data_IF_724042702226
#
_entry.id   IF_724042702226
#
_cell.length_a   1.000
_cell.length_b   1.000
_cell.length_c   1.000
_cell.angle_alpha   90.00
_cell.angle_beta   90.00
_cell.angle_gamma   90.00
#
_symmetry.space_group_name_H-M   'P 1'
#
loop_
_entity.id
_entity.type
_entity.pdbx_description
1 polymer ?
#
# COMPACT_ATOMS: atom_id res chain seq x y z
N UNK A 1 -18.99 24.23 13.68
CA UNK A 1 -17.99 25.32 14.69
C UNK A 1 -17.23 25.27 15.14
N UNK A 2 -15.83 24.96 14.61
CA UNK A 2 -14.58 24.84 15.32
C UNK A 2 -13.15 24.79 14.16
N UNK A 3 -13.37 26.11 13.08
CA UNK A 3 -12.30 26.44 12.51
C UNK A 3 -11.74 27.85 13.16
N UNK A 4 -12.27 28.80 13.58
CA UNK A 4 -12.58 29.98 13.95
C UNK A 4 -11.24 30.30 14.95
N UNK A 5 -10.50 29.06 15.73
CA UNK A 5 -9.66 29.57 17.17
C UNK A 5 -8.56 29.59 17.05
N UNK A 6 -8.11 29.40 15.59
CA UNK A 6 -6.12 29.38 14.91
C UNK A 6 -6.06 30.84 14.30
N UNK A 7 -6.93 31.65 13.93
CA UNK A 7 -6.31 32.93 13.78
C UNK A 7 -6.04 33.97 14.83
N UNK A 8 -6.51 34.08 16.14
CA UNK A 8 -6.33 34.91 16.89
C UNK A 8 -5.20 35.07 17.99
N UNK A 9 -4.77 33.52 17.76
CA UNK A 9 -2.99 33.62 18.21
C UNK A 9 -2.07 33.82 17.40
N UNK A 10 -2.30 34.19 16.13
CA UNK A 10 -1.52 34.51 15.12
C UNK A 10 -1.37 35.71 15.11
N UNK A 11 -2.28 36.79 15.10
CA UNK A 11 -2.55 38.32 14.98
C UNK A 11 -1.49 38.62 16.25
N UNK A 12 -1.81 37.72 17.43
CA UNK A 12 -1.40 38.64 18.78
C UNK A 12 0.28 38.32 18.61
N UNK A 13 0.99 37.32 18.07
CA UNK A 13 2.02 37.32 17.76
C UNK A 13 3.04 38.38 16.78
N UNK A 14 2.22 38.46 15.20
CA UNK A 14 2.73 39.88 14.57
C UNK A 14 2.87 40.81 15.20
N UNK A 15 1.97 41.70 16.35
CA UNK A 15 2.38 42.53 16.91
C UNK A 15 2.86 42.82 17.88
N UNK A 16 3.57 41.58 18.29
CA UNK A 16 4.74 41.28 19.58
C UNK A 16 6.25 41.47 18.35
N UNK A 17 6.03 41.84 17.11
CA UNK A 17 7.34 41.33 16.75
C UNK A 17 7.37 42.56 15.78
N UNK A 18 6.35 43.44 15.32
CA UNK A 18 6.45 45.03 15.07
C UNK A 18 6.38 45.98 15.91
N UNK A 19 6.17 45.52 17.27
CA UNK A 19 6.45 46.38 18.96
C UNK A 19 8.27 46.31 19.03
N UNK A 20 8.80 45.00 18.63
CA UNK A 20 9.95 44.64 18.63
C UNK A 20 11.04 45.54 17.42
N UNK A 21 11.04 46.08 16.27
CA UNK A 21 11.45 46.03 15.01
C UNK A 21 11.82 47.67 15.41
N UNK A 22 10.99 48.88 16.33
CA UNK A 22 11.69 50.41 16.03
C UNK A 22 12.23 50.78 17.32
N UNK A 23 13.56 49.62 17.49
CA UNK A 23 14.33 50.04 18.27
C UNK A 23 15.51 48.81 18.09
N UNK A 24 16.24 49.28 16.80
CA UNK A 24 17.72 48.80 17.19
C UNK A 24 18.49 49.34 15.52
N UNK A 25 19.30 50.07 15.60
CA UNK A 25 20.23 50.33 14.08
C UNK A 25 21.43 48.77 14.44
N UNK A 26 20.83 47.56 13.60
CA UNK A 26 21.61 46.37 13.31
C UNK A 26 21.78 45.47 12.06
N UNK A 27 22.49 45.33 11.24
CA UNK A 27 22.69 44.78 10.37
C UNK A 27 21.98 43.10 10.09
N UNK A 28 21.83 42.86 11.15
CA UNK A 28 20.87 41.46 11.66
C UNK A 28 19.61 41.55 10.92
N UNK A 29 19.10 42.78 11.01
CA UNK A 29 17.58 42.86 10.79
C UNK A 29 17.01 42.06 8.95
N UNK A 30 18.00 42.76 8.03
CA UNK A 30 17.97 42.33 6.88
C UNK A 30 18.03 40.58 6.91
N UNK A 31 18.31 40.40 7.41
CA UNK A 31 18.65 38.69 7.56
C UNK A 31 17.70 38.04 8.17
N UNK A 32 17.16 38.51 9.32
CA UNK A 32 16.25 38.33 9.59
C UNK A 32 14.70 38.26 9.39
N UNK A 33 14.85 39.40 8.58
CA UNK A 33 13.31 39.95 7.08
C UNK A 33 13.62 38.70 6.06
N UNK A 34 14.61 38.36 6.11
CA UNK A 34 15.03 37.19 4.65
C UNK A 34 14.84 35.99 4.93
N UNK A 35 14.89 35.52 6.22
CA UNK A 35 14.57 34.60 6.61
C UNK A 35 12.97 33.99 6.78
N UNK A 36 12.02 35.56 7.56
CA UNK A 36 10.80 35.14 7.62
C UNK A 36 10.10 35.25 6.03
N UNK A 37 10.61 36.40 5.07
CA UNK A 37 9.94 36.12 4.03
C UNK A 37 10.56 34.60 3.09
N UNK A 38 11.57 33.69 3.40
CA UNK A 38 11.76 32.63 3.29
C UNK A 38 10.49 31.73 3.71
N UNK A 39 10.28 31.61 5.07
CA UNK A 39 9.58 30.89 5.89
C UNK A 39 8.15 31.16 5.39
N UNK A 40 7.89 32.24 4.79
CA UNK A 40 5.86 32.65 4.53
C UNK A 40 6.18 31.79 3.01
N UNK A 41 7.22 32.15 2.30
CA UNK A 41 7.42 31.30 0.26
C UNK A 41 7.10 30.38 0.60
N UNK A 42 7.79 29.62 1.44
CA UNK A 42 7.54 28.39 2.02
C UNK A 42 6.41 27.50 2.09
N UNK A 43 5.67 28.31 3.22
CA UNK A 43 4.46 28.14 3.92
C UNK A 43 3.29 28.24 2.83
N UNK A 44 3.38 29.39 2.03
CA UNK A 44 2.51 29.66 0.43
C UNK A 44 2.91 28.64 0.16
N UNK A 45 3.99 28.17 -0.79
CA UNK A 45 4.10 26.90 -1.65
C UNK A 45 4.17 25.85 -1.35
N UNK A 46 3.52 25.07 0.24
CA UNK A 46 3.02 24.26 0.97
C UNK A 46 1.56 24.16 0.84
N UNK A 47 1.04 25.41 0.78
CA UNK A 47 -0.46 25.43 0.65
C UNK A 47 -1.07 25.18 -0.83
N UNK A 48 -0.09 25.75 -1.82
CA UNK A 48 -0.64 25.82 -2.96
C UNK A 48 -0.52 24.64 -3.66
N UNK A 49 0.79 23.33 -3.22
CA UNK A 49 0.86 22.47 -3.47
C UNK A 49 -0.67 21.42 -3.30
N UNK A 50 -1.05 21.47 -1.48
CA UNK A 50 -2.03 20.70 -0.85
C UNK A 50 -3.07 21.12 -1.93
N UNK A 51 -3.64 22.71 -2.75
CA UNK A 51 -4.74 22.49 -3.45
C UNK A 51 -5.12 22.46 -4.80
N UNK A 52 -3.62 22.08 -5.38
CA UNK A 52 -3.41 21.26 -6.61
C UNK A 52 -3.51 19.67 -6.34
N UNK A 53 -3.15 19.20 -5.24
CA UNK A 53 -3.37 17.83 -4.95
C UNK A 53 -4.72 17.82 -5.16
N UNK A 54 -5.73 18.48 -4.05
CA UNK A 54 -6.69 18.56 -3.77
C UNK A 54 -7.71 18.65 -5.19
N UNK A 55 -7.34 19.49 -6.43
CA UNK A 55 -7.80 19.63 -7.25
C UNK A 55 -7.50 18.48 -8.57
N UNK A 56 -6.29 17.95 -7.84
CA UNK A 56 -6.39 16.89 -9.14
C UNK A 56 -6.83 15.32 -8.60
N UNK A 57 -6.86 15.58 -7.13
CA UNK A 57 -7.81 14.16 -6.75
C UNK A 57 -9.26 14.80 -7.05
N UNK A 58 -10.02 15.85 -6.97
CA UNK A 58 -11.14 15.92 -7.36
C UNK A 58 -11.49 15.82 -9.20
N UNK A 59 -10.33 16.12 -9.66
CA UNK A 59 -10.54 16.33 -10.85
C UNK A 59 -10.56 14.44 -11.49
N UNK A 60 -9.48 13.72 -10.92
CA UNK A 60 -9.76 12.29 -10.97
C UNK A 60 -11.75 11.74 -10.46
N UNK A 61 -11.89 12.14 -9.25
CA UNK A 61 -13.04 12.02 -8.72
C UNK A 61 -14.08 11.91 -9.37
N UNK A 62 -13.92 13.56 -10.55
CA UNK A 62 -15.17 14.10 -11.45
C UNK A 62 -15.13 13.27 -13.10
N UNK A 63 -13.53 13.09 -12.96
CA UNK A 63 -13.31 12.11 -14.26
C UNK A 63 -13.83 10.57 -13.95
N UNK A 64 -14.69 10.02 -13.02
CA UNK A 64 -14.95 8.75 -12.61
C UNK A 64 -16.60 8.98 -12.76
N UNK A 65 -16.95 9.84 -13.11
CA UNK A 65 -18.53 10.12 -13.12
C UNK A 65 -19.07 10.06 -14.47
N UNK A 66 -18.25 10.70 -15.49
CA UNK A 66 -18.61 11.14 -17.25
C UNK A 66 -18.70 9.46 -17.90
N UNK A 67 -18.22 8.65 -17.14
CA UNK A 67 -18.19 7.23 -17.50
C UNK A 67 -19.18 6.29 -16.85
N UNK A 68 -20.48 6.68 -17.33
CA UNK A 68 -21.79 5.86 -16.94
C UNK A 68 -21.82 4.83 -18.35
N UNK A 69 -20.76 3.66 -17.92
CA UNK A 69 -21.03 2.32 -18.70
C UNK A 69 -20.98 0.91 -17.84
N UNK A 70 -22.23 0.96 -16.98
CA UNK A 70 -22.49 0.27 -16.09
C UNK A 70 -22.55 -1.28 -16.94
N UNK A 71 -21.68 -2.05 -16.46
CA UNK A 71 -21.36 -3.92 -17.35
C UNK A 71 -22.87 -4.08 -17.26
N UNK A 72 -23.08 -4.46 -18.88
CA UNK A 72 -23.97 -4.46 -19.64
C UNK A 72 -24.36 -6.36 -19.35
N UNK A 73 -23.67 -6.92 -19.69
CA UNK A 73 -22.80 -8.39 -19.95
C UNK A 73 -22.96 -8.90 -18.55
N UNK A 74 -22.27 -8.61 -17.28
CA UNK A 74 -21.85 -9.25 -16.49
C UNK A 74 -22.40 -8.19 -15.13
N UNK A 75 -22.62 -8.94 -14.01
CA UNK A 75 -22.92 -8.16 -12.59
C UNK A 75 -22.38 -7.71 -12.11
N UNK A 76 -22.73 -6.15 -11.52
CA UNK A 76 -21.25 -5.42 -11.30
C UNK A 76 -20.89 -5.56 -9.87
N UNK A 77 -21.57 -6.21 -9.03
CA UNK A 77 -20.45 -6.80 -8.09
C UNK A 77 -19.96 -8.27 -8.11
N UNK A 78 -18.82 -8.46 -7.49
CA UNK A 78 -18.47 -9.40 -7.46
C UNK A 78 -17.13 -9.73 -5.97
N UNK A 79 -16.71 -11.36 -6.11
CA UNK A 79 -15.89 -11.19 -4.84
C UNK A 79 -14.97 -12.35 -5.16
N UNK A 80 -13.82 -11.90 -5.50
CA UNK A 80 -12.78 -12.87 -5.60
C UNK A 80 -12.31 -13.56 -4.27
N UNK A 81 -11.82 -15.18 -3.96
CA UNK A 81 -11.25 -15.52 -2.93
C UNK A 81 -10.74 -16.58 -3.73
N UNK A 82 -9.79 -17.21 -3.19
CA UNK A 82 -8.59 -17.89 -3.31
C UNK A 82 -6.90 -17.76 -2.28
N UNK A 83 -6.36 -18.81 -2.56
CA UNK A 83 -5.14 -19.00 -2.45
C UNK A 83 -4.05 -18.35 -3.45
N UNK A 84 -2.56 -17.74 -2.32
CA UNK A 84 -1.58 -17.97 -3.55
C UNK A 84 -0.38 -18.55 -3.32
N UNK A 85 0.78 -18.67 -3.69
CA UNK A 85 1.94 -19.21 -3.23
C UNK A 85 2.94 -17.70 -4.21
N UNK A 86 3.53 -17.60 -2.47
CA UNK A 86 4.57 -16.08 -2.90
C UNK A 86 6.16 -16.93 -3.22
N UNK A 87 6.55 -16.70 -4.25
CA UNK A 87 8.36 -16.26 -4.24
C UNK A 87 8.99 -15.46 -3.98
N UNK A 88 9.90 -14.86 -3.20
CA UNK A 88 10.43 -13.92 -3.40
C UNK A 88 11.47 -13.69 -4.03
N UNK A 89 11.68 -13.00 -4.45
CA UNK A 89 13.05 -12.08 -5.79
C UNK A 89 14.22 -11.58 -5.38
N UNK A 90 14.86 -12.54 -4.19
CA UNK A 90 16.00 -11.60 -3.90
C UNK A 90 16.76 -12.91 -2.98
N UNK A 91 17.69 -13.22 -3.25
CA UNK A 91 18.64 -14.64 -2.26
C UNK A 91 18.26 -15.77 -2.50
N UNK A 92 19.54 -16.92 -2.02
CA UNK A 92 19.19 -17.98 -2.64
C UNK A 92 18.58 -18.86 -1.13
N UNK A 93 18.14 -18.52 -0.19
CA UNK A 93 18.04 -19.06 1.48
C UNK A 93 16.78 -18.72 1.90
N UNK A 94 15.77 -17.71 0.97
CA UNK A 94 13.98 -18.04 1.05
C UNK A 94 13.48 -18.76 0.55
N UNK A 95 12.77 -19.69 1.61
CA UNK A 95 11.84 -20.85 0.79
C UNK A 95 10.43 -20.03 0.15
N UNK A 96 9.79 -20.43 -0.51
CA UNK A 96 8.27 -20.14 -1.46
C UNK A 96 7.32 -19.63 -0.24
N UNK A 97 6.62 -19.14 -0.34
CA UNK A 97 5.31 -18.91 0.67
C UNK A 97 3.90 -19.25 0.42
N UNK A 98 3.13 -19.35 1.47
CA UNK A 98 1.43 -19.60 0.62
C UNK A 98 0.63 -18.75 1.30
N UNK A 99 -0.47 -18.01 1.02
CA UNK A 99 -1.81 -17.25 1.64
C UNK A 99 -3.01 -17.08 1.19
N UNK A 100 -3.74 -16.32 1.71
CA UNK A 100 -4.78 -16.11 1.43
C UNK A 100 -5.66 -14.92 0.70
N UNK A 101 -6.29 -14.86 -0.34
CA UNK A 101 -6.47 -13.56 -0.66
C UNK A 101 -8.09 -13.29 -0.37
N UNK A 102 -8.83 -12.21 -0.30
CA UNK A 102 -9.82 -11.56 -0.61
C UNK A 102 -10.23 -10.51 -1.62
N UNK A 103 -11.02 -10.67 -2.22
CA UNK A 103 -11.06 -9.01 -3.01
C UNK A 103 -12.43 -8.91 -3.43
N UNK A 104 -13.12 -7.96 -2.91
CA UNK A 104 -14.48 -7.50 -3.27
C UNK A 104 -13.92 -6.49 -4.62
N UNK A 105 -14.98 -7.02 -5.85
CA UNK A 105 -14.63 -6.01 -6.62
C UNK A 105 -15.83 -5.46 -7.50
N UNK A 106 -15.99 -4.26 -8.12
CA UNK A 106 -17.31 -3.47 -9.08
C UNK A 106 -16.66 -3.96 -10.68
N UNK A 107 -17.26 -4.77 -11.55
CA UNK A 107 -17.31 -4.41 -12.66
C UNK A 107 -18.28 -2.72 -13.07
N UNK A 108 -17.08 -1.98 -13.58
CA UNK A 108 -17.03 -0.66 -13.63
C UNK A 108 -17.73 -0.55 -15.24
N UNK A 109 -17.15 -1.24 -16.53
CA UNK A 109 -17.30 -2.04 -17.73
C UNK A 109 -17.35 -3.32 -17.58
N UNK A 110 -18.25 -3.86 -18.54
CA UNK A 110 -17.57 -5.49 -19.08
C UNK A 110 -16.54 -5.62 -19.12
N UNK A 111 -15.41 -4.25 -19.30
CA UNK A 111 -13.90 -4.45 -19.79
C UNK A 111 -13.44 -4.44 -18.54
N UNK A 112 -13.75 -3.80 -17.73
CA UNK A 112 -13.06 -2.83 -16.63
C UNK A 112 -13.39 -3.62 -15.01
N UNK A 113 -12.68 -4.02 -14.35
CA UNK A 113 -12.92 -4.33 -12.73
C UNK A 113 -11.80 -3.15 -11.78
N UNK A 114 -12.49 -2.31 -10.96
CA UNK A 114 -12.15 -2.08 -9.62
C UNK A 114 -11.81 -2.86 -8.46
N UNK A 115 -11.20 -3.14 -7.59
CA UNK A 115 -11.22 -3.55 -6.38
C UNK A 115 -10.74 -3.62 -5.11
N UNK A 116 -11.13 -3.82 -4.05
CA UNK A 116 -9.85 -3.43 -2.88
C UNK A 116 -9.50 -4.90 -2.38
N UNK A 117 -8.48 -5.38 -2.42
CA UNK A 117 -7.66 -6.68 -2.52
C UNK A 117 -7.15 -6.83 -0.70
N UNK A 118 -7.47 -7.64 0.16
CA UNK A 118 -7.11 -7.63 1.37
C UNK A 118 -6.77 -9.65 0.89
N UNK A 119 -4.85 -9.33 1.23
CA UNK A 119 -4.29 -10.64 1.00
C UNK A 119 -3.27 -10.71 2.53
N UNK A 120 -2.70 -12.12 3.08
CA UNK A 120 -2.24 -12.70 3.72
C UNK A 120 -1.41 -13.42 3.53
N UNK A 121 -0.05 -13.63 3.36
CA UNK A 121 0.91 -14.30 2.70
C UNK A 121 2.05 -14.66 4.11
N UNK A 122 2.22 -15.82 3.96
CA UNK A 122 2.81 -16.83 5.29
C UNK A 122 4.01 -17.35 4.41
N UNK A 123 5.30 -17.00 4.61
CA UNK A 123 6.34 -17.38 3.87
C UNK A 123 7.44 -17.52 5.18
N UNK A 124 7.99 -18.97 4.65
CA UNK A 124 9.46 -19.32 5.65
C UNK A 124 10.34 -19.48 5.31
N UNK A 125 11.59 -19.39 6.07
CA UNK A 125 12.88 -19.69 5.87
C UNK A 125 13.37 -20.79 6.36
N UNK A 126 14.23 -20.90 5.68
CA UNK A 126 14.95 -22.17 6.35
C UNK A 126 16.40 -21.92 6.17
N UNK A 127 16.99 -21.55 7.17
CA UNK A 127 18.63 -21.71 7.31
C UNK A 127 19.10 -23.34 7.14
N UNK A 128 19.87 -23.61 6.85
CA UNK A 128 20.79 -24.92 6.55
C UNK A 128 22.20 -24.86 7.43
N UNK A 129 22.24 -24.34 8.39
CA UNK A 129 23.60 -24.25 9.10
C UNK A 129 23.03 -24.10 10.71
N UNK A 130 21.76 -24.58 11.33
CA UNK A 130 21.95 -23.75 12.52
C UNK A 130 20.52 -23.88 13.02
N UNK A 131 19.53 -24.16 12.60
CA UNK A 131 17.63 -24.26 13.27
C UNK A 131 17.62 -23.40 14.05
N UNK A 132 18.17 -22.22 13.26
CA UNK A 132 16.39 -21.09 13.36
C UNK A 132 15.64 -21.13 11.92
N UNK A 133 14.84 -21.54 12.62
CA UNK A 133 13.12 -21.10 11.85
C UNK A 133 12.51 -20.48 11.92
N UNK A 134 12.35 -18.99 10.59
CA UNK A 134 11.78 -17.69 10.43
C UNK A 134 10.92 -17.71 10.10
N UNK A 135 9.61 -17.29 10.13
CA UNK A 135 8.28 -17.44 9.85
C UNK A 135 8.31 -16.04 9.16
N UNK A 136 7.83 -15.60 8.53
CA UNK A 136 7.51 -14.27 7.66
C UNK A 136 6.35 -13.82 7.46
N UNK A 137 5.23 -13.10 8.12
CA UNK A 137 3.93 -12.66 7.71
C UNK A 137 3.90 -11.52 6.77
N UNK A 138 2.86 -11.46 5.62
CA UNK A 138 3.02 -10.23 5.46
C UNK A 138 1.58 -9.96 4.57
N UNK A 139 0.92 -9.14 5.59
CA UNK A 139 -0.64 -8.16 5.42
C UNK A 139 -0.09 -7.35 4.34
N UNK A 140 -1.31 -7.60 3.35
CA UNK A 140 -1.04 -6.82 2.10
C UNK A 140 -2.62 -6.20 1.84
N UNK A 141 -2.89 -4.60 2.04
CA UNK A 141 -3.99 -3.87 1.30
C UNK A 141 -3.93 -3.23 0.22
N UNK A 142 -4.72 -3.35 -0.97
CA UNK A 142 -4.14 -3.07 -2.38
C UNK A 142 -5.81 -2.62 -2.92
N UNK A 143 -5.86 -1.52 -3.93
CA UNK A 143 -6.52 -0.99 -4.42
C UNK A 143 -6.22 -1.80 -6.04
N UNK A 144 -6.83 -2.32 -6.84
CA UNK A 144 -6.77 -2.71 -7.55
C UNK A 144 -7.46 -2.51 -8.66
N UNK A 145 -7.09 -2.16 -10.19
CA UNK A 145 -7.87 -2.31 -11.69
C UNK A 145 -7.31 -3.12 -12.54
N UNK A 146 -8.14 -4.23 -12.90
CA UNK A 146 -8.28 -5.30 -14.08
C UNK A 146 -8.87 -4.74 -15.52
N UNK A 147 -8.34 -4.92 -16.17
CA UNK A 147 -8.58 -4.70 -17.53
C UNK A 147 -8.58 -6.05 -18.32
N UNK A 148 -10.39 -6.37 -18.75
CA UNK A 148 -10.46 -7.73 -19.50
C UNK A 148 -10.44 -7.83 -20.76
N UNK A 149 -9.23 -8.35 -21.18
CA UNK A 149 -9.07 -8.54 -22.85
C UNK A 149 -10.93 -8.78 -23.99
N UNK A 150 -11.44 -9.68 -23.05
CA UNK A 150 -12.58 -10.14 -23.55
C UNK A 150 -13.78 -9.90 -23.14
N UNK A 151 -15.24 -10.41 -23.40
CA UNK A 151 -15.90 -10.52 -22.42
C UNK A 151 -16.81 -12.32 -22.98
N UNK A 152 -15.98 -12.91 -22.94
CA UNK A 152 -16.23 -14.91 -23.24
C UNK A 152 -15.68 -15.39 -21.82
N UNK A 153 -16.27 -16.69 -22.08
CA UNK A 153 -16.10 -17.10 -21.07
C UNK A 153 -14.75 -17.48 -20.24
N UNK A 154 -13.82 -17.41 -20.92
CA UNK A 154 -12.24 -17.23 -21.02
C UNK A 154 -12.06 -15.86 -21.33
N UNK A 155 -11.60 -15.61 -20.01
CA UNK A 155 -11.52 -13.61 -20.32
C UNK A 155 -10.03 -13.63 -19.70
N UNK A 156 -9.06 -13.35 -20.74
CA UNK A 156 -7.64 -12.73 -20.20
C UNK A 156 -7.59 -11.40 -19.52
N UNK A 157 -6.74 -11.25 -18.43
CA UNK A 157 -7.06 -10.21 -17.95
C UNK A 157 -5.34 -9.24 -17.49
N UNK A 158 -5.59 -8.03 -17.81
CA UNK A 158 -3.91 -7.39 -17.33
C UNK A 158 -4.35 -6.37 -16.16
N UNK A 159 -3.71 -6.10 -15.41
CA UNK A 159 -4.10 -4.87 -14.32
C UNK A 159 -2.77 -4.47 -13.19
N UNK A 160 -3.19 -3.59 -12.32
CA UNK A 160 -2.88 -3.06 -11.95
C UNK A 160 -2.71 -2.96 -10.08
N UNK A 161 -2.17 -3.30 -9.20
CA UNK A 161 -2.60 -2.97 -7.74
C UNK A 161 -1.95 -2.08 -7.43
N UNK A 162 -2.55 -1.54 -6.30
CA UNK A 162 -1.48 -0.17 -5.51
C UNK A 162 -2.21 -0.49 -4.25
N UNK A 163 -0.73 -0.10 -3.33
CA UNK A 163 -1.47 0.11 -1.98
C UNK A 163 -0.19 -0.16 -1.04
N UNK A 164 -0.95 -0.60 0.61
CA UNK A 164 -0.06 -0.81 1.98
C UNK A 164 0.22 -2.47 1.82
N UNK A 165 1.89 -2.61 2.28
CA UNK A 165 2.08 -3.85 2.88
C UNK A 165 2.97 -3.30 4.09
N UNK A 166 2.15 -4.41 4.98
CA UNK A 166 2.28 -4.45 6.64
C UNK A 166 3.40 -6.03 6.66
N UNK A 167 4.41 -5.86 7.32
CA UNK A 167 5.55 -7.16 7.21
C UNK A 167 5.37 -7.17 8.63
N UNK A 168 5.60 -8.59 9.23
CA UNK A 168 5.69 -9.13 10.26
C UNK A 168 6.80 -9.99 10.31
N UNK A 169 7.42 -10.73 11.42
CA UNK A 169 8.60 -11.36 11.42
C UNK A 169 8.15 -12.09 12.80
N UNK A 170 8.10 -13.68 13.01
CA UNK A 170 7.79 -14.59 13.96
C UNK A 170 8.77 -15.21 13.87
N UNK A 171 10.02 -14.79 14.91
CA UNK A 171 11.49 -15.83 15.12
C UNK A 171 11.29 -16.64 15.90
N UNK A 172 11.17 -17.86 15.78
CA UNK A 172 11.26 -19.12 16.77
C UNK A 172 12.96 -19.41 16.91
N UNK A 173 13.41 -18.90 18.05
CA UNK A 173 14.75 -19.45 18.95
C UNK A 173 14.31 -20.61 19.59
N UNK A 174 15.26 -21.47 18.70
CA UNK A 174 15.22 -23.11 19.75
C UNK A 174 16.54 -23.20 20.17
N UNK A 175 16.63 -23.15 21.77
CA UNK A 175 17.93 -23.41 21.87
C UNK A 175 18.55 -24.77 22.69
N UNK A 176 19.62 -25.42 21.59
CA UNK A 176 19.69 -26.40 21.85
C UNK A 176 20.69 -26.90 22.74
N UNK A 177 21.28 -26.55 23.18
CA UNK A 177 21.72 -26.24 24.75
C UNK A 177 21.00 -26.88 25.89
N UNK A 178 19.88 -27.27 26.20
CA UNK A 178 18.98 -27.17 26.92
C UNK A 178 18.24 -28.27 26.71
N UNK A 179 18.10 -29.33 27.11
CA UNK A 179 16.82 -30.42 26.77
C UNK A 179 15.24 -30.14 27.59
N UNK A 180 15.12 -29.13 28.53
CA UNK A 180 14.16 -29.06 29.12
C UNK A 180 12.88 -27.79 28.45
N UNK A 181 14.18 -26.83 27.59
CA UNK A 181 13.34 -25.76 27.07
C UNK A 181 12.71 -26.13 25.95
N UNK A 182 11.86 -27.58 26.00
CA UNK A 182 10.50 -27.74 24.83
C UNK A 182 9.67 -26.81 24.65
N UNK A 183 9.31 -26.12 25.55
CA UNK A 183 8.22 -24.90 25.97
C UNK A 183 8.60 -23.51 26.35
N UNK A 184 10.04 -23.18 25.09
CA UNK A 184 10.62 -21.41 24.92
C UNK A 184 9.50 -20.62 25.39
N UNK A 185 10.20 -19.93 26.40
CA UNK A 185 9.53 -19.13 26.65
C UNK A 185 9.69 -17.38 26.59
N UNK A 186 10.17 -17.38 25.18
CA UNK A 186 9.77 -16.26 24.06
C UNK A 186 9.40 -16.04 23.01
N UNK A 187 8.37 -16.15 22.79
CA UNK A 187 7.52 -15.92 21.35
C UNK A 187 7.78 -14.65 21.40
N UNK A 188 8.55 -13.98 20.32
CA UNK A 188 9.04 -12.33 20.03
C UNK A 188 8.57 -12.33 18.89
N UNK A 189 7.31 -11.80 18.76
CA UNK A 189 5.87 -11.17 17.80
C UNK A 189 6.64 -9.91 17.45
N UNK A 190 7.93 -9.83 16.55
CA UNK A 190 8.36 -8.46 16.12
C UNK A 190 7.62 -7.98 14.68
N UNK A 191 6.41 -7.08 15.39
CA UNK A 191 5.86 -5.99 14.28
C UNK A 191 6.96 -5.14 13.68
N UNK A 192 8.16 -5.06 13.68
CA UNK A 192 8.98 -3.86 13.67
C UNK A 192 9.56 -3.61 12.29
N UNK A 193 8.72 -4.17 10.82
CA UNK A 193 8.75 -3.63 9.57
C UNK A 193 7.96 -2.46 9.21
N UNK A 194 6.91 -2.28 10.25
CA UNK A 194 5.76 -0.94 9.66
C UNK A 194 5.22 -1.14 8.27
N UNK A 195 4.67 -0.25 8.31
CA UNK A 195 3.19 0.01 6.60
C UNK A 195 4.53 0.26 5.45
N UNK A 196 4.56 0.00 5.10
CA UNK A 196 5.14 0.41 3.38
C UNK A 196 4.37 0.41 2.21
N UNK A 197 4.07 1.61 1.08
CA UNK A 197 3.91 1.72 0.20
C UNK A 197 3.92 0.90 -0.95
N UNK A 198 3.56 0.11 -1.65
CA UNK A 198 3.78 -0.44 -3.09
C UNK A 198 2.67 -0.92 -4.42
N UNK A 199 3.45 -1.23 -5.53
CA UNK A 199 2.62 -1.37 -6.68
C UNK A 199 2.60 -2.77 -6.99
N UNK A 200 1.99 -3.21 -7.99
CA UNK A 200 1.79 -4.96 -7.88
C UNK A 200 1.11 -4.86 -9.48
N UNK A 201 1.87 -4.81 -10.67
CA UNK A 201 1.41 -5.44 -11.80
C UNK A 201 0.81 -6.37 -11.83
N UNK A 202 -0.17 -7.56 -12.59
CA UNK A 202 -0.65 -8.15 -12.99
C UNK A 202 -1.22 -9.20 -13.68
N UNK A 203 -1.38 -9.77 -14.22
CA UNK A 203 -2.12 -10.45 -15.19
C UNK A 203 -2.26 -11.95 -14.91
N UNK A 204 -3.55 -12.52 -15.93
CA UNK A 204 -3.61 -13.63 -15.63
C UNK A 204 -5.29 -13.89 -16.82
N UNK A 205 -5.75 -15.18 -16.23
CA UNK A 205 -7.16 -15.52 -17.06
C UNK A 205 -8.00 -15.85 -16.13
N UNK A 206 -9.51 -15.56 -16.57
CA UNK A 206 -10.86 -16.48 -15.71
C UNK A 206 -11.58 -17.31 -16.72
N UNK A 207 -11.81 -18.29 -16.16
CA UNK A 207 -12.17 -19.10 -16.70
C UNK A 207 -13.29 -19.41 -16.24
N UNK A 208 -14.63 -18.67 -16.72
CA UNK A 208 -16.41 -18.63 -15.95
C UNK A 208 -15.93 -18.08 -14.53
N UNK A 209 -15.94 -18.98 -13.63
CA UNK A 209 -15.62 -18.57 -12.08
C UNK A 209 -14.66 -19.11 -11.61
N UNK A 210 -13.33 -19.48 -12.29
CA UNK A 210 -12.29 -19.96 -11.57
C UNK A 210 -11.49 -19.04 -12.21
N UNK A 211 -10.44 -18.48 -11.28
CA UNK A 211 -9.21 -17.28 -12.14
C UNK A 211 -8.13 -17.97 -11.45
N UNK A 212 -7.32 -17.98 -12.34
CA UNK A 212 -5.81 -17.49 -12.35
C UNK A 212 -5.46 -16.56 -12.31
N UNK A 213 -3.82 -16.29 -11.78
CA UNK A 213 -3.50 -15.18 -12.12
C UNK A 213 -2.05 -14.90 -11.74
N UNK A 214 -0.65 -14.34 -12.02
CA UNK A 214 0.40 -13.67 -11.46
C UNK A 214 0.60 -11.93 -11.17
N UNK A 215 1.16 -11.59 -10.06
CA UNK A 215 1.26 -11.11 -9.73
C UNK A 215 2.47 -10.34 -8.95
N UNK A 216 3.38 -9.63 -9.37
CA UNK A 216 4.81 -8.82 -9.27
C UNK A 216 4.53 -7.68 -7.99
N UNK A 217 4.45 -8.42 -7.19
CA UNK A 217 4.62 -6.94 -5.54
C UNK A 217 5.45 -6.36 -5.61
N UNK A 218 6.01 -5.26 -5.42
CA UNK A 218 6.89 -4.29 -5.96
C UNK A 218 6.55 -3.16 -4.57
N UNK A 219 7.13 -3.45 -3.74
CA UNK A 219 7.56 -2.44 -2.19
C UNK A 219 8.40 -1.32 -2.68
N UNK A 220 7.95 -0.33 -1.87
CA UNK A 220 8.83 0.78 -2.13
C UNK A 220 9.04 1.69 -1.25
N UNK A 221 9.97 2.65 -0.62
CA UNK A 221 10.21 3.09 0.29
C UNK A 221 11.24 2.52 1.42
N UNK A 222 12.43 1.73 1.03
CA UNK A 222 13.56 1.08 1.67
C UNK A 222 14.35 1.65 1.27
N UNK A 223 15.37 2.49 2.40
CA UNK A 223 16.56 3.08 2.11
C UNK A 223 17.63 1.96 3.01
N UNK A 224 18.28 1.55 1.67
CA UNK A 224 19.46 0.55 2.02
C UNK A 224 19.84 -0.54 2.67
N UNK A 225 20.44 -1.73 2.25
CA UNK A 225 20.82 -2.64 2.39
C UNK A 225 19.47 -3.96 2.72
N UNK A 226 18.03 -3.51 2.45
CA UNK A 226 17.29 -4.48 2.33
C UNK A 226 16.24 -4.68 0.87
N UNK A 227 17.32 -4.62 -0.12
CA UNK A 227 17.29 -4.49 -1.42
C UNK A 227 16.40 -5.96 -1.99
N UNK A 228 15.11 -5.67 -2.21
CA UNK A 228 14.12 -6.53 -3.23
C UNK A 228 13.63 -7.55 -2.10
N UNK A 229 12.74 -7.19 -0.88
CA UNK A 229 11.53 -8.33 -0.62
C UNK A 229 10.25 -8.15 -1.45
N UNK A 230 10.62 -7.83 -2.75
CA UNK A 230 9.68 -7.94 -3.68
C UNK A 230 9.29 -9.36 -4.28
N UNK A 231 8.07 -9.67 -4.32
CA UNK A 231 7.53 -11.11 -4.37
C UNK A 231 6.89 -11.14 -5.71
N UNK A 232 7.15 -12.44 -6.50
CA UNK A 232 6.01 -13.18 -7.60
C UNK A 232 5.17 -13.99 -6.66
N UNK A 233 4.02 -13.24 -6.71
CA UNK A 233 2.61 -14.20 -6.18
C UNK A 233 1.74 -14.95 -7.64
N UNK A 234 1.68 -16.09 -7.57
CA UNK A 234 1.03 -17.13 -8.25
C UNK A 234 -0.50 -17.16 -7.60
N UNK A 235 -1.87 -17.21 -8.11
CA UNK A 235 -2.75 -17.02 -7.62
C UNK A 235 -3.78 -17.58 -7.97
N UNK A 236 -4.97 -18.23 -7.46
CA UNK A 236 -5.42 -19.67 -7.91
C UNK A 236 -6.99 -19.12 -6.94
N UNK A 237 -7.99 -18.94 -7.36
CA UNK A 237 -9.53 -18.54 -6.86
C UNK A 237 -10.60 -18.57 -7.39
N UNK A 238 -11.76 -18.14 -6.95
CA UNK A 238 -12.86 -18.02 -7.55
C UNK A 238 -13.89 -16.63 -7.63
N UNK A 239 -14.13 -16.46 -8.44
CA UNK A 239 -15.02 -15.05 -8.80
C UNK A 239 -16.40 -15.54 -8.03
N UNK A 240 -17.10 -14.89 -6.77
CA UNK A 240 -18.04 -15.11 -6.88
C UNK A 240 -19.25 -13.99 -6.95
N UNK A 241 -20.49 -14.14 -7.62
CA UNK A 241 -21.08 -13.21 -7.90
C UNK A 241 -21.14 -12.51 -9.18
N UNK A 242 -19.87 -12.55 -9.94
CA UNK A 242 -19.45 -11.75 -11.23
C UNK A 242 -20.10 -12.42 -12.22
N UNK A 243 -20.68 -13.46 -12.53
CA UNK A 243 -21.30 -14.52 -13.46
C UNK A 243 -21.87 -13.10 -14.41
N UNK A 244 -22.47 -13.96 -15.93
CA UNK A 244 -23.36 -12.94 -16.75
C UNK A 244 -24.91 -12.85 -16.45
N UNK A 245 -24.97 -12.24 -16.62
CA UNK A 245 -26.43 -11.70 -16.32
C UNK A 245 -27.58 -12.44 -16.88
#
# INVERSE_FOLDING_TARGET
MRYCRNKKHFIQNSELLFRKITNYHDYNFVNDIFLFLRNIYLITNQTIMNRKIGILVIAILVSVTSAFSQSELYKPFKVDVGFLYASPMGGDDVSGGIGFYIEPKYNYTDNIALGLKLEWAILGSSDVEGMDVSVSGIGTYQLTGDYYFNTNRVRPFAGLGVGLYSLGSVDFKADVNDPNDIWGDELGMSLDYGTKFGFAPRVGVVLGSFRVGMEYNVITGIDSALESRNYLSFKFGFEIGGGKK
#
